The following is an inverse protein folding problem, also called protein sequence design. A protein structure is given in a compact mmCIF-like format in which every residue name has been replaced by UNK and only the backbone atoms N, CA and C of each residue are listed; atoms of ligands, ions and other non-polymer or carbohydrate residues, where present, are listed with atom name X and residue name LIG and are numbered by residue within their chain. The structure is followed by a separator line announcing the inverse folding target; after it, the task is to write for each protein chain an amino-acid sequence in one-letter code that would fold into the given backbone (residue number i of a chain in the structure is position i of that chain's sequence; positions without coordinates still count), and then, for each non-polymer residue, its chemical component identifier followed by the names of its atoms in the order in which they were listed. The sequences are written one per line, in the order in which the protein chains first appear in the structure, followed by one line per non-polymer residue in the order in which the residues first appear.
data_IF_947107738177
#
_entry.id   IF_947107738177
#
_cell.length_a   1.000
_cell.length_b   1.000
_cell.length_c   1.000
_cell.angle_alpha   90.00
_cell.angle_beta   90.00
_cell.angle_gamma   90.00
#
_symmetry.space_group_name_H-M   'P 1'
#
loop_
_entity.id
_entity.type
_entity.pdbx_description
1 polymer ?
#
# COMPACT_ATOMS: atom_id res chain seq x y z
N UNK A 1 -38.99 0.54 63.89
CA UNK A 1 -37.82 1.95 64.10
C UNK A 1 -38.61 2.61 63.12
N UNK A 2 -39.01 4.09 63.78
CA UNK A 2 -39.49 5.01 63.00
C UNK A 2 -38.94 6.16 62.36
N UNK A 3 -38.27 6.05 61.40
CA UNK A 3 -37.37 6.74 60.96
C UNK A 3 -38.08 8.67 61.23
N UNK A 4 -37.39 9.39 61.63
CA UNK A 4 -37.27 10.73 62.18
C UNK A 4 -37.47 11.38 60.37
N UNK A 5 -37.75 12.68 60.74
CA UNK A 5 -37.93 13.51 59.13
C UNK A 5 -36.04 13.75 58.52
N UNK A 6 -35.51 13.69 59.27
CA UNK A 6 -34.24 14.10 59.31
C UNK A 6 -33.22 13.33 58.77
N UNK A 7 -34.08 11.59 59.20
CA UNK A 7 -33.29 10.69 58.22
C UNK A 7 -33.21 10.35 57.29
N UNK A 8 -34.56 10.76 56.72
CA UNK A 8 -34.87 10.28 55.35
C UNK A 8 -33.99 11.44 54.16
N UNK A 9 -33.84 12.78 54.50
CA UNK A 9 -32.98 13.61 54.32
C UNK A 9 -31.41 12.68 53.80
N UNK A 10 -31.02 12.52 55.05
CA UNK A 10 -29.63 11.75 54.88
C UNK A 10 -29.53 10.78 54.10
N UNK A 11 -30.46 9.70 54.06
CA UNK A 11 -30.53 8.94 53.04
C UNK A 11 -30.33 9.21 51.10
N UNK A 12 -31.30 10.60 51.31
CA UNK A 12 -31.67 10.68 50.01
C UNK A 12 -30.05 11.51 49.16
N UNK A 13 -29.20 12.00 50.28
CA UNK A 13 -28.22 12.66 50.39
C UNK A 13 -26.74 11.78 49.78
N UNK A 14 -27.04 10.86 50.80
CA UNK A 14 -26.41 9.38 50.56
C UNK A 14 -26.31 8.76 49.23
N UNK A 15 -27.38 8.62 49.05
CA UNK A 15 -27.70 8.14 47.83
C UNK A 15 -27.41 8.62 46.44
N UNK A 16 -27.64 10.33 46.68
CA UNK A 16 -27.26 10.96 45.27
C UNK A 16 -25.85 11.48 45.36
N UNK A 17 -25.07 11.44 46.70
CA UNK A 17 -23.56 10.83 46.67
C UNK A 17 -23.34 9.67 45.57
N UNK A 18 -23.43 8.81 46.07
CA UNK A 18 -23.46 7.12 45.63
C UNK A 18 -23.89 6.99 44.12
N UNK A 19 -24.73 7.49 43.63
CA UNK A 19 -24.80 7.93 42.13
C UNK A 19 -23.76 8.95 41.55
N UNK A 20 -23.68 10.00 41.73
CA UNK A 20 -22.30 10.86 41.33
C UNK A 20 -21.00 9.63 41.36
N UNK A 21 -20.98 9.04 42.33
CA UNK A 21 -19.57 7.95 42.40
C UNK A 21 -20.02 7.14 41.40
N UNK A 22 -21.31 6.30 41.06
CA UNK A 22 -21.33 5.25 40.07
C UNK A 22 -20.85 6.11 38.52
N UNK A 23 -22.06 7.06 38.80
CA UNK A 23 -22.21 7.85 37.05
C UNK A 23 -20.10 8.28 36.71
N UNK A 24 -19.54 8.52 37.65
CA UNK A 24 -18.22 9.00 37.32
C UNK A 24 -17.25 7.75 36.57
N UNK A 25 -17.64 6.67 37.47
CA UNK A 25 -17.02 5.24 37.28
C UNK A 25 -17.91 4.49 36.15
N UNK A 26 -18.34 4.87 35.83
CA UNK A 26 -19.45 4.45 34.52
C UNK A 26 -18.90 5.78 33.31
N UNK A 27 -18.37 6.70 33.44
CA UNK A 27 -18.23 7.19 32.22
C UNK A 27 -16.48 6.95 31.97
N UNK A 28 -15.61 6.79 33.19
CA UNK A 28 -13.90 6.48 33.02
C UNK A 28 -14.14 5.25 32.63
N UNK A 29 -15.38 3.99 32.46
CA UNK A 29 -14.97 2.69 31.79
C UNK A 29 -15.43 3.19 29.98
N UNK A 30 -15.98 3.91 29.65
CA UNK A 30 -17.12 4.04 28.61
C UNK A 30 -15.42 4.68 27.81
N UNK A 31 -15.07 6.01 28.51
CA UNK A 31 -13.72 6.52 28.02
C UNK A 31 -12.54 5.47 27.70
N UNK A 32 -12.31 4.48 28.84
CA UNK A 32 -11.28 3.35 28.71
C UNK A 32 -11.50 2.88 27.43
N UNK A 33 -13.05 2.07 27.09
CA UNK A 33 -13.48 1.25 26.19
C UNK A 33 -13.18 2.07 24.88
N UNK A 34 -13.70 2.92 24.90
CA UNK A 34 -13.67 4.35 23.11
C UNK A 34 -12.06 4.34 22.91
N UNK A 35 -11.35 4.67 23.87
CA UNK A 35 -9.74 4.80 23.58
C UNK A 35 -9.24 3.44 22.79
N UNK A 36 -9.26 2.25 23.49
CA UNK A 36 -9.15 0.99 23.25
C UNK A 36 -9.27 0.63 21.66
N UNK A 37 -11.01 1.05 21.29
CA UNK A 37 -11.31 0.72 20.05
C UNK A 37 -10.67 1.75 19.01
N UNK A 38 -10.29 3.23 19.45
CA UNK A 38 -9.59 3.80 18.62
C UNK A 38 -8.16 3.49 18.09
N UNK A 39 -7.70 3.01 19.17
CA UNK A 39 -6.23 2.30 19.76
C UNK A 39 -5.92 1.52 18.42
N UNK A 40 -6.85 0.21 18.51
CA UNK A 40 -7.17 -1.36 17.50
C UNK A 40 -7.59 -0.55 16.29
N UNK A 41 -8.16 0.59 16.12
CA UNK A 41 -8.72 1.04 14.77
C UNK A 41 -7.48 1.44 14.27
N UNK A 42 -6.39 2.27 14.86
CA UNK A 42 -5.34 2.04 14.03
C UNK A 42 -4.22 1.51 13.98
N UNK A 43 -4.17 0.61 14.66
CA UNK A 43 -3.43 -0.72 14.69
C UNK A 43 -3.59 -1.59 13.53
N UNK A 44 -4.80 -1.88 13.24
CA UNK A 44 -5.48 -2.46 11.94
C UNK A 44 -5.45 -2.01 10.71
N UNK A 45 -5.28 -0.49 10.72
CA UNK A 45 -5.61 0.28 9.74
C UNK A 45 -4.35 0.48 8.90
N UNK A 46 -2.91 0.54 10.27
CA UNK A 46 -1.41 0.66 9.47
C UNK A 46 -0.76 -1.07 9.36
N UNK A 47 -1.74 -2.00 9.67
CA UNK A 47 -1.69 -3.14 9.32
C UNK A 47 -2.09 -3.89 7.64
N UNK A 48 -3.37 -3.05 7.65
CA UNK A 48 -4.09 -3.04 6.05
C UNK A 48 -3.19 -1.71 5.32
N UNK A 49 -2.64 -0.84 5.41
CA UNK A 49 -1.91 0.01 4.95
C UNK A 49 -0.57 -0.98 4.09
N UNK A 50 0.16 -1.48 5.48
CA UNK A 50 1.41 -2.05 5.14
C UNK A 50 0.84 -3.43 4.10
N UNK A 51 -0.14 -4.14 4.61
CA UNK A 51 -0.40 -5.37 3.65
C UNK A 51 -0.68 -5.21 2.17
N UNK A 52 -0.82 -3.68 1.97
CA UNK A 52 -1.38 -3.14 0.72
C UNK A 52 -0.03 -3.02 0.09
N UNK A 53 0.74 -2.07 0.51
CA UNK A 53 1.86 -1.75 -0.03
C UNK A 53 2.50 -2.84 -0.25
N UNK A 54 3.00 -3.97 0.47
CA UNK A 54 3.77 -5.70 0.13
C UNK A 54 2.86 -6.15 -1.07
N UNK A 55 1.55 -6.13 -0.75
CA UNK A 55 1.02 -6.89 -2.39
C UNK A 55 0.53 -5.95 -3.43
N UNK A 56 1.49 -4.44 -3.39
CA UNK A 56 2.28 -3.48 -4.74
C UNK A 56 3.10 -4.10 -5.02
N UNK A 57 4.22 -5.02 -3.89
CA UNK A 57 5.57 -4.80 -4.94
C UNK A 57 5.51 -6.25 -5.45
N UNK A 58 4.48 -7.20 -4.80
CA UNK A 58 4.66 -8.74 -5.22
C UNK A 58 3.77 -8.27 -6.73
N UNK A 59 3.13 -7.36 -7.03
CA UNK A 59 2.14 -7.40 -8.02
C UNK A 59 3.32 -6.51 -9.27
N UNK A 60 4.34 -6.00 -8.99
CA UNK A 60 5.22 -5.16 -10.12
C UNK A 60 5.96 -5.93 -10.89
N UNK A 61 6.04 -7.41 -9.90
CA UNK A 61 7.52 -8.07 -10.47
C UNK A 61 6.53 -9.01 -11.20
N UNK A 62 5.02 -9.67 -11.73
CA UNK A 62 4.81 -9.94 -12.86
C UNK A 62 4.47 -8.95 -13.92
N UNK A 63 4.37 -7.77 -13.32
CA UNK A 63 3.82 -6.91 -14.70
C UNK A 63 5.12 -6.29 -15.23
N UNK A 64 6.59 -6.28 -14.42
CA UNK A 64 7.84 -6.04 -15.41
C UNK A 64 7.85 -7.04 -16.15
N UNK A 65 8.44 -8.45 -15.94
CA UNK A 65 7.97 -9.63 -16.04
C UNK A 65 7.49 -10.22 -17.87
N UNK A 66 6.21 -9.81 -17.41
CA UNK A 66 5.51 -10.03 -18.85
C UNK A 66 5.60 -8.90 -19.89
N UNK A 67 5.41 -7.66 -19.76
CA UNK A 67 6.21 -6.52 -20.24
C UNK A 67 7.31 -6.60 -21.25
N UNK A 68 8.20 -7.00 -20.39
CA UNK A 68 10.35 -7.23 -21.18
C UNK A 68 9.36 -8.86 -21.83
N UNK A 69 8.95 -9.88 -21.68
CA UNK A 69 8.60 -10.89 -22.58
C UNK A 69 8.02 -10.64 -23.88
N UNK A 70 6.70 -9.81 -23.57
CA UNK A 70 6.04 -9.22 -24.22
C UNK A 70 6.51 -8.16 -25.43
N UNK A 71 7.40 -7.16 -25.06
CA UNK A 71 7.73 -6.18 -25.56
C UNK A 71 6.72 -5.02 -25.52
N UNK A 72 5.91 -4.95 -24.73
CA UNK A 72 3.93 -4.50 -24.88
C UNK A 72 4.27 -4.89 -23.47
N UNK A 73 3.70 -3.22 -22.68
CA UNK A 73 2.72 -3.25 -21.57
C UNK A 73 1.43 -3.91 -21.01
N UNK A 74 1.87 -5.16 -20.03
CA UNK A 74 0.99 -6.19 -20.04
C UNK A 74 0.84 -6.01 -18.32
N UNK A 75 -0.68 -5.77 -17.65
CA UNK A 75 -1.45 -5.61 -18.97
C UNK A 75 -1.65 -4.56 -19.75
N UNK A 76 -2.22 -4.32 -20.47
CA UNK A 76 -2.45 -2.78 -21.43
C UNK A 76 -3.29 -1.62 -21.00
N UNK A 77 -3.80 -2.11 -19.93
CA UNK A 77 -5.17 -1.18 -19.23
C UNK A 77 -5.71 -1.78 -18.03
N UNK A 78 -6.37 -1.21 -17.64
CA UNK A 78 -6.88 -1.69 -16.03
C UNK A 78 -8.11 -3.42 -16.47
N UNK A 79 -7.47 -4.28 -15.50
CA UNK A 79 -7.96 -5.39 -15.65
C UNK A 79 -8.20 -5.79 -14.20
N UNK A 80 -9.03 -6.70 -14.08
CA UNK A 80 -9.14 -7.44 -12.62
C UNK A 80 -9.25 -6.29 -11.40
N UNK A 81 -8.47 -6.71 -10.35
CA UNK A 81 -8.59 -5.63 -9.48
C UNK A 81 -7.20 -4.41 -9.98
N UNK A 82 -6.96 -4.02 -10.75
CA UNK A 82 -5.70 -3.03 -10.89
C UNK A 82 -6.94 -1.71 -12.00
N UNK A 83 -7.34 -0.98 -10.61
CA UNK A 83 -7.92 0.56 -11.53
C UNK A 83 -7.32 1.53 -12.00
N UNK A 84 -6.48 1.71 -12.27
CA UNK A 84 -5.12 2.49 -12.75
C UNK A 84 -3.83 2.02 -13.21
N UNK A 85 -3.99 2.84 -14.32
CA UNK A 85 -2.55 2.09 -15.27
C UNK A 85 -1.97 3.33 -15.76
N UNK A 86 -0.62 3.97 -15.64
CA UNK A 86 -0.16 4.74 -16.46
C UNK A 86 0.29 3.77 -18.10
N UNK A 87 -0.40 3.52 -18.35
CA UNK A 87 -0.07 3.47 -20.11
C UNK A 87 0.95 3.91 -20.78
N UNK A 88 1.50 5.30 -20.63
CA UNK A 88 1.61 6.31 -21.51
C UNK A 88 3.30 6.00 -20.91
N UNK A 89 3.69 6.21 -19.84
CA UNK A 89 5.04 6.25 -18.73
C UNK A 89 6.12 4.63 -18.94
N UNK A 90 5.12 4.48 -18.13
CA UNK A 90 5.55 3.19 -17.39
C UNK A 90 5.88 1.62 -18.34
N UNK A 91 5.02 1.66 -19.43
CA UNK A 91 6.12 0.82 -20.58
C UNK A 91 7.76 1.94 -21.07
N UNK A 92 7.61 2.82 -21.02
CA UNK A 92 8.60 3.28 -21.64
C UNK A 92 9.59 3.07 -20.71
N UNK A 93 9.72 3.18 -19.26
CA UNK A 93 10.21 3.07 -18.33
C UNK A 93 11.03 1.55 -17.71
N UNK A 94 9.73 0.49 -18.20
CA UNK A 94 10.54 -0.93 -17.89
C UNK A 94 10.96 -1.06 -19.15
N UNK A 95 10.99 -0.53 -20.46
CA UNK A 95 11.40 -1.05 -21.80
C UNK A 95 12.42 -0.41 -21.51
N UNK A 96 13.17 0.90 -21.52
CA UNK A 96 14.50 1.97 -21.29
C UNK A 96 14.25 3.30 -22.15
N UNK A 97 12.73 3.46 -22.18
CA UNK A 97 13.09 4.91 -22.86
C UNK A 97 12.86 6.05 -22.21
N UNK A 98 13.22 5.90 -20.61
CA UNK A 98 13.71 6.86 -19.79
C UNK A 98 14.12 6.25 -18.50
N UNK A 99 15.37 6.25 -18.34
CA UNK A 99 16.07 5.80 -17.17
C UNK A 99 15.50 6.59 -15.91
N UNK A 100 14.69 6.17 -15.06
CA UNK A 100 14.94 6.84 -13.61
C UNK A 100 13.99 8.36 -13.64
N UNK A 101 12.58 8.01 -13.68
CA UNK A 101 11.78 8.93 -13.87
C UNK A 101 11.48 9.79 -12.08
N UNK A 102 11.11 10.55 -12.38
CA UNK A 102 11.06 11.41 -10.92
C UNK A 102 9.49 11.53 -10.39
N UNK A 103 9.04 10.76 -10.74
CA UNK A 103 7.14 10.50 -10.33
C UNK A 103 7.48 9.40 -9.02
N UNK A 104 6.67 8.95 -8.20
CA UNK A 104 5.95 8.48 -7.14
C UNK A 104 5.17 7.75 -7.13
N UNK A 105 5.04 6.73 -6.44
CA UNK A 105 3.48 6.11 -5.83
C UNK A 105 2.13 7.57 -4.89
N UNK A 106 3.11 8.68 -5.34
CA UNK A 106 1.97 9.61 -4.74
C UNK A 106 1.57 10.90 -5.38
N UNK A 107 2.72 11.10 -6.84
CA UNK A 107 2.72 11.87 -7.50
C UNK A 107 2.92 11.09 -9.28
N UNK A 108 1.77 10.89 -9.43
CA UNK A 108 1.97 9.80 -11.00
C UNK A 108 2.19 8.43 -10.76
N UNK A 109 1.35 7.64 -10.47
CA UNK A 109 1.50 6.85 -9.25
C UNK A 109 1.80 5.40 -11.13
N UNK A 110 2.01 4.85 -11.39
CA UNK A 110 2.23 3.58 -12.89
C UNK A 110 0.84 3.10 -12.29
N UNK A 111 0.72 2.09 -11.31
CA UNK A 111 -0.24 0.90 -11.16
C UNK A 111 -0.97 1.79 -9.76
N UNK A 112 -2.34 1.50 -10.09
CA UNK A 112 -2.76 1.94 -8.89
C UNK A 112 -4.53 1.21 -8.52
N UNK A 113 -4.69 0.73 -7.30
CA UNK A 113 -5.59 -0.17 -6.85
C UNK A 113 -6.73 0.57 -5.94
N UNK A 114 -7.99 0.91 -6.31
CA UNK A 114 -8.68 1.89 -4.71
C UNK A 114 -9.54 1.27 -4.49
N UNK A 115 -10.09 -0.10 -4.71
CA UNK A 115 -11.05 -0.67 -4.35
C UNK A 115 -11.02 -2.29 -3.64
N UNK A 116 -9.82 -2.23 -2.85
CA UNK A 116 -9.62 -3.04 -1.87
C UNK A 116 -10.14 -3.65 -0.37
N UNK A 117 -10.85 -3.95 -0.39
CA UNK A 117 -12.00 -4.45 0.70
C UNK A 117 -10.95 -4.41 2.10
N UNK A 118 -11.31 -3.39 2.84
CA UNK A 118 -10.38 -3.66 4.26
C UNK A 118 -11.61 -4.27 5.25
N UNK A 119 -12.45 -4.82 5.42
CA UNK A 119 -13.68 -5.52 5.82
C UNK A 119 -14.21 -4.35 6.97
N UNK A 120 -14.10 -3.15 6.51
CA UNK A 120 -15.52 -2.52 7.00
C UNK A 120 -16.06 -1.69 5.91
N UNK A 121 -17.48 -1.86 5.70
CA UNK A 121 -18.27 -1.02 4.21
C UNK A 121 -17.93 0.02 3.96
N UNK A 122 -17.37 1.14 4.70
CA UNK A 122 -17.10 2.62 4.55
C UNK A 122 -15.71 2.54 4.63
N UNK A 123 -15.02 1.76 4.74
CA UNK A 123 -13.15 2.23 4.32
C UNK A 123 -13.06 0.81 3.10
N UNK A 124 -11.78 1.52 2.15
CA UNK A 124 -11.00 0.97 1.41
C UNK A 124 -9.39 0.87 1.43
N UNK A 125 -9.20 0.11 1.01
CA UNK A 125 -7.82 -0.04 0.85
C UNK A 125 -6.90 0.58 -0.43
N UNK A 126 -6.52 1.41 -0.62
CA UNK A 126 -5.78 1.88 -1.65
C UNK A 126 -4.07 1.39 -1.65
N UNK A 127 -4.14 1.09 -2.95
CA UNK A 127 -2.40 0.61 -3.03
C UNK A 127 -2.21 1.61 -3.91
N UNK A 128 -0.88 2.41 -4.13
CA UNK A 128 -0.61 2.84 -5.33
C UNK A 128 1.08 2.46 -5.75
N UNK A 129 1.67 1.75 -6.86
CA UNK A 129 2.58 1.41 -7.23
C UNK A 129 3.42 2.31 -7.91
N UNK A 130 4.85 2.29 -8.23
CA UNK A 130 5.94 3.22 -8.92
C UNK A 130 7.13 2.13 -9.18
N UNK A 131 7.32 2.17 -10.66
CA UNK A 131 8.54 0.99 -11.19
C UNK A 131 9.42 1.97 -12.29
N UNK A 132 10.45 1.83 -11.66
CA UNK A 132 11.88 2.72 -12.10
C UNK A 132 12.86 1.83 -12.54
N UNK A 133 13.19 1.81 -13.70
CA UNK A 133 14.45 1.36 -14.36
C UNK A 133 15.32 2.16 -13.55
N UNK A 134 16.18 1.76 -12.89
CA UNK A 134 17.89 2.37 -12.35
C UNK A 134 18.94 2.13 -13.83
N UNK A 135 19.11 1.38 -13.99
CA UNK A 135 20.38 0.60 -14.32
C UNK A 135 20.05 -0.26 -15.38
N UNK A 136 21.14 -0.67 -16.86
CA UNK A 136 21.10 -1.94 -17.16
C UNK A 136 23.15 -2.29 -17.76
N UNK A 137 23.01 -4.03 -17.19
CA UNK A 137 24.36 -4.07 -17.26
C UNK A 137 24.59 -5.39 -18.02
N UNK A 138 25.55 -5.58 -18.62
CA UNK A 138 25.60 -6.40 -19.07
C UNK A 138 26.54 -7.74 -18.47
N UNK A 139 25.51 -8.52 -18.13
CA UNK A 139 26.61 -9.62 -17.56
C UNK A 139 27.55 -10.05 -18.32
N UNK A 140 28.77 -10.72 -17.22
CA UNK A 140 29.93 -11.02 -18.27
C UNK A 140 29.36 -12.52 -18.37
N UNK A 141 30.07 -12.82 -19.78
CA UNK A 141 29.78 -14.29 -20.28
C UNK A 141 28.84 -14.92 -21.11
N UNK A 142 28.10 -13.70 -21.14
CA UNK A 142 27.01 -13.54 -21.60
C UNK A 142 27.08 -13.73 -23.39
N UNK A 143 26.67 -14.08 -24.03
CA UNK A 143 26.32 -13.78 -25.74
C UNK A 143 26.72 -11.96 -26.27
N UNK A 144 25.88 -11.44 -25.39
CA UNK A 144 26.93 -10.06 -26.25
C UNK A 144 28.62 -9.58 -25.82
N UNK A 145 29.16 -10.67 -24.55
CA UNK A 145 30.48 -10.55 -24.73
C UNK A 145 31.28 -10.95 -26.08
N UNK A 146 30.22 -12.15 -26.54
CA UNK A 146 30.61 -13.34 -27.30
C UNK A 146 30.47 -12.88 -28.90
N UNK A 147 29.77 -11.37 -28.95
CA UNK A 147 29.49 -10.95 -30.14
C UNK A 147 30.19 -9.60 -30.32
N UNK A 148 30.95 -8.93 -29.40
CA UNK A 148 31.48 -7.41 -29.17
C UNK A 148 33.21 -7.92 -29.78
N UNK A 149 33.50 -8.88 -30.01
CA UNK A 149 34.65 -9.76 -31.41
C UNK A 149 34.47 -9.70 -32.91
N UNK A 150 32.98 -9.24 -32.81
CA UNK A 150 32.50 -8.54 -34.23
C UNK A 150 32.05 -7.66 -34.73
N UNK A 151 32.57 -6.57 -34.32
CA UNK A 151 32.59 -4.98 -34.96
C UNK A 151 32.71 -5.41 -36.95
N UNK A 152 31.55 -5.23 -37.03
CA UNK A 152 31.38 -5.47 -38.37
C UNK A 152 30.28 -6.45 -39.31
N UNK A 153 29.81 -5.61 -39.74
CA UNK A 153 29.06 -6.57 -40.74
C UNK A 153 27.49 -7.04 -39.86
N UNK A 154 26.32 -6.16 -39.30
CA UNK A 154 25.21 -7.09 -39.74
C UNK A 154 24.47 -6.82 -37.68
N UNK A 155 24.05 -5.78 -37.64
CA UNK A 155 22.51 -5.74 -36.93
C UNK A 155 22.23 -7.24 -35.48
N UNK A 156 22.81 -6.45 -34.29
CA UNK A 156 23.01 -7.67 -33.21
C UNK A 156 21.26 -7.54 -32.42
N UNK A 157 20.29 -8.51 -32.93
CA UNK A 157 19.55 -8.58 -32.56
C UNK A 157 20.22 -9.59 -31.12
N UNK A 158 20.80 -9.65 -30.47
CA UNK A 158 20.80 -10.18 -28.98
C UNK A 158 20.45 -9.33 -27.92
N UNK A 159 19.04 -10.61 -27.57
CA UNK A 159 18.30 -9.94 -26.36
C UNK A 159 18.80 -10.79 -25.35
N UNK A 160 19.94 -11.43 -25.39
CA UNK A 160 20.25 -12.21 -24.17
C UNK A 160 21.36 -11.90 -23.72
N UNK A 161 21.64 -11.70 -22.33
CA UNK A 161 22.54 -10.92 -21.30
C UNK A 161 22.94 -9.78 -20.60
N UNK A 162 21.84 -8.92 -20.63
CA UNK A 162 21.67 -7.55 -19.91
C UNK A 162 21.00 -8.07 -18.58
N UNK A 163 21.23 -7.59 -17.71
CA UNK A 163 20.70 -7.27 -16.25
C UNK A 163 20.53 -6.30 -16.03
N UNK A 164 18.61 -6.04 -15.68
CA UNK A 164 18.39 -4.69 -15.51
C UNK A 164 17.57 -4.50 -13.97
N UNK A 165 18.23 -3.64 -13.50
CA UNK A 165 17.34 -3.39 -12.25
C UNK A 165 16.65 -2.24 -12.45
N UNK A 166 15.44 -2.93 -11.59
CA UNK A 166 14.52 -1.92 -11.06
C UNK A 166 14.02 -1.61 -9.35
N UNK A 167 13.59 -0.22 -9.30
CA UNK A 167 13.07 0.16 -8.12
C UNK A 167 11.82 -0.03 -7.87
N UNK A 168 11.17 -0.51 -6.78
CA UNK A 168 9.65 -0.64 -7.00
C UNK A 168 9.47 0.24 -5.55
N UNK A 169 8.56 0.79 -5.68
CA UNK A 169 8.06 1.83 -4.62
C UNK A 169 6.53 1.84 -4.65
N UNK A 170 6.27 0.91 -3.00
CA UNK A 170 4.70 1.27 -3.26
C UNK A 170 3.78 1.44 -1.85
N UNK A 171 3.07 2.30 -1.81
CA UNK A 171 2.41 2.87 -0.89
C UNK A 171 1.03 2.25 -0.76
N UNK A 172 0.58 1.98 0.21
CA UNK A 172 -0.78 1.56 0.73
C UNK A 172 -1.38 2.12 1.89
N UNK A 173 -2.46 3.04 1.50
CA UNK A 173 -3.44 3.84 2.50
C UNK A 173 -4.95 3.47 2.94
N UNK A 174 -5.48 3.69 3.71
CA UNK A 174 -6.42 2.96 4.24
C UNK A 174 -7.39 4.44 4.37
N UNK A 175 -8.56 4.58 2.79
CA UNK A 175 -9.61 5.61 3.64
C UNK A 175 -10.70 5.16 3.97
#
# INVERSE_FOLDING_TARGET
MKLTGNDRGAILVTMLVLMVIVSILGVVVINTSTIDIQISRNARSGSLAFGGAEAGTDLAVPIISNTIVNNTLTPSGTTGIITGLDTTNLQSEILGGSDYDSDTPTSSPDVTITDLTSGDPNSTVEVRIDIDRLYSSTISGSALDFASGYEGVGLTISKGGTGILYRVTSRGSVN
#
